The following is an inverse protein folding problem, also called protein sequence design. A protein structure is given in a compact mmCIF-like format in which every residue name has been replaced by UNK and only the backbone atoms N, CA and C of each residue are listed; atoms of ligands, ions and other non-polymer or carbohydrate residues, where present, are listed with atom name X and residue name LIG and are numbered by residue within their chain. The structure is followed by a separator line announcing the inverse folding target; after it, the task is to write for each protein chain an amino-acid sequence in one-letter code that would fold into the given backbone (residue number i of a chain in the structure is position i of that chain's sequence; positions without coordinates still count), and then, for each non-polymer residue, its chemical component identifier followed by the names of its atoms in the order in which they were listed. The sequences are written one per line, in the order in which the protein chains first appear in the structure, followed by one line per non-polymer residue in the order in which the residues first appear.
data_IF_404389085880
#
_entry.id   IF_404389085880
#
_cell.length_a   1.000
_cell.length_b   1.000
_cell.length_c   1.000
_cell.angle_alpha   90.00
_cell.angle_beta   90.00
_cell.angle_gamma   90.00
#
_symmetry.space_group_name_H-M   'P 1'
#
loop_
_entity.id
_entity.type
_entity.pdbx_description
1 polymer ?
#
# COMPACT_ATOMS: atom_id res chain seq x y z
N UNK A 1 -20.56 -2.36 -3.94
CA UNK A 1 -20.46 -1.07 -5.38
C UNK A 1 -21.47 0.34 -4.71
N UNK A 2 -20.52 1.12 -4.15
CA UNK A 2 -20.56 1.91 -3.43
C UNK A 2 -21.48 3.39 -3.91
N UNK A 3 -21.00 3.46 -5.47
CA UNK A 3 -21.66 4.85 -5.99
C UNK A 3 -23.25 4.17 -6.17
N UNK A 4 -23.64 3.07 -6.41
CA UNK A 4 -25.58 2.93 -6.58
C UNK A 4 -25.92 3.18 -5.36
N UNK A 5 -25.57 2.68 -4.29
CA UNK A 5 -25.93 2.84 -3.10
C UNK A 5 -26.24 4.40 -2.58
N UNK A 6 -25.14 5.15 -2.52
CA UNK A 6 -24.88 6.23 -2.49
C UNK A 6 -25.90 6.85 -3.70
N UNK A 7 -26.26 6.91 -4.95
CA UNK A 7 -27.23 7.17 -5.68
C UNK A 7 -28.37 6.85 -5.31
N UNK A 8 -29.21 6.03 -4.98
CA UNK A 8 -30.20 6.00 -4.39
C UNK A 8 -30.55 6.39 -2.88
N UNK A 9 -29.79 6.68 -2.29
CA UNK A 9 -29.55 7.58 -0.52
C UNK A 9 -29.99 9.06 -1.63
N UNK A 10 -29.19 9.62 -2.61
CA UNK A 10 -29.24 11.00 -2.97
C UNK A 10 -30.36 11.19 -4.26
N UNK A 11 -31.28 10.18 -4.32
CA UNK A 11 -32.17 10.06 -5.41
C UNK A 11 -31.24 10.78 -6.59
N UNK A 12 -30.06 10.70 -6.89
CA UNK A 12 -29.18 11.41 -8.39
C UNK A 12 -28.63 9.99 -9.00
N UNK A 13 -28.64 10.29 -10.26
CA UNK A 13 -27.94 9.71 -11.37
C UNK A 13 -26.64 8.78 -10.74
N UNK A 14 -26.38 7.54 -10.91
CA UNK A 14 -25.12 6.95 -10.86
C UNK A 14 -23.64 7.44 -11.30
N UNK A 15 -23.98 7.87 -12.70
CA UNK A 15 -22.77 8.66 -13.00
C UNK A 15 -22.53 9.79 -12.47
N UNK A 16 -23.24 10.68 -11.77
CA UNK A 16 -22.90 11.59 -11.18
C UNK A 16 -22.11 11.35 -10.13
N UNK A 17 -22.62 10.74 -9.10
CA UNK A 17 -21.83 10.18 -8.07
C UNK A 17 -20.70 9.63 -8.79
N UNK A 18 -20.88 8.50 -9.32
CA UNK A 18 -18.76 8.44 -10.15
C UNK A 18 -18.46 8.98 -10.82
N UNK A 19 -18.87 10.00 -11.11
CA UNK A 19 -17.71 11.29 -11.50
C UNK A 19 -17.41 12.31 -10.16
N UNK A 20 -18.68 12.55 -9.35
CA UNK A 20 -17.88 13.31 -8.05
C UNK A 20 -16.44 12.50 -7.13
N UNK A 21 -16.91 11.31 -7.35
CA UNK A 21 -15.95 10.10 -6.73
C UNK A 21 -14.45 10.62 -7.32
N UNK A 22 -14.94 10.15 -8.72
CA UNK A 22 -13.15 10.67 -9.56
C UNK A 22 -12.87 11.84 -9.51
N UNK A 23 -13.71 12.77 -9.13
CA UNK A 23 -13.28 14.64 -8.83
C UNK A 23 -12.52 14.46 -7.22
N UNK A 24 -13.41 13.83 -6.02
CA UNK A 24 -12.84 13.87 -4.82
C UNK A 24 -11.44 13.04 -5.19
N UNK A 25 -11.14 11.85 -5.40
CA UNK A 25 -10.39 11.24 -6.07
C UNK A 25 -8.66 11.67 -6.28
N UNK A 26 -9.03 12.89 -7.36
CA UNK A 26 -8.32 13.55 -8.20
C UNK A 26 -8.04 14.75 -7.52
N UNK A 27 -9.00 15.35 -6.93
CA UNK A 27 -8.50 16.70 -5.56
C UNK A 27 -7.99 15.95 -4.79
N UNK A 28 -7.90 14.77 -3.71
CA UNK A 28 -7.07 14.46 -2.62
C UNK A 28 -5.74 13.93 -3.59
N UNK A 29 -5.56 13.60 -4.77
CA UNK A 29 -4.55 13.17 -5.54
C UNK A 29 -3.88 14.60 -5.33
N UNK A 30 -4.18 15.39 -5.88
CA UNK A 30 -3.56 17.04 -5.72
C UNK A 30 -2.84 17.30 -4.12
N UNK A 31 -3.88 17.47 -2.94
CA UNK A 31 -3.39 17.11 -1.46
C UNK A 31 -2.26 15.99 -1.25
N UNK A 32 -1.74 14.71 -2.19
CA UNK A 32 -0.97 14.13 -1.86
C UNK A 32 0.26 14.26 -2.50
N UNK A 33 -0.13 15.48 -3.38
CA UNK A 33 1.45 16.18 -3.92
C UNK A 33 2.88 16.90 -2.37
N UNK A 34 1.45 17.11 -1.90
CA UNK A 34 2.28 18.01 -0.45
C UNK A 34 2.41 16.98 0.94
N UNK A 35 2.27 15.87 0.99
CA UNK A 35 2.50 14.80 2.47
C UNK A 35 3.07 13.96 1.93
N UNK A 36 3.81 14.09 2.68
CA UNK A 36 4.97 12.50 2.70
C UNK A 36 4.15 11.22 3.12
N UNK A 37 4.27 10.05 1.97
CA UNK A 37 3.59 9.22 2.24
C UNK A 37 3.61 8.32 3.35
N UNK A 38 5.47 8.10 4.16
CA UNK A 38 5.57 7.70 4.87
C UNK A 38 4.93 8.05 5.94
N UNK A 39 4.45 9.74 6.42
CA UNK A 39 4.17 10.39 6.92
C UNK A 39 2.63 10.29 7.07
N UNK A 40 1.83 10.17 5.81
CA UNK A 40 0.33 9.60 5.77
C UNK A 40 0.08 8.19 6.67
N UNK A 41 0.89 7.70 5.98
CA UNK A 41 0.27 5.98 6.29
C UNK A 41 0.72 6.29 8.08
N UNK A 42 2.02 6.94 8.84
CA UNK A 42 2.39 6.62 9.89
C UNK A 42 1.74 7.61 10.65
N UNK A 43 0.79 8.27 10.17
CA UNK A 43 -0.63 9.11 10.71
C UNK A 43 -1.84 7.92 11.03
N UNK A 44 -2.30 7.57 9.60
CA UNK A 44 -3.09 6.85 10.17
C UNK A 44 -2.97 5.86 10.96
N UNK A 45 -1.67 4.71 10.85
CA UNK A 45 -1.65 3.94 12.36
C UNK A 45 -1.73 4.63 13.20
N UNK A 46 -1.08 5.73 13.41
CA UNK A 46 -1.59 6.75 14.94
C UNK A 46 -2.90 6.30 15.48
N UNK A 47 -3.56 6.75 14.15
CA UNK A 47 -5.34 6.75 14.38
C UNK A 47 -6.02 5.72 14.53
N UNK A 48 -5.43 4.43 14.17
CA UNK A 48 -5.81 3.43 14.55
C UNK A 48 -5.70 2.49 15.62
N UNK A 49 -4.61 2.79 15.65
CA UNK A 49 -3.80 2.30 17.21
C UNK A 49 -4.48 2.83 18.20
N UNK A 50 -4.96 4.58 18.39
CA UNK A 50 -5.34 5.12 19.22
C UNK A 50 -6.89 4.49 19.43
N UNK A 51 -7.71 4.22 18.32
CA UNK A 51 -8.56 3.82 18.45
C UNK A 51 -8.84 2.48 19.09
N UNK A 52 -8.17 1.43 18.79
CA UNK A 52 -7.96 0.09 19.32
C UNK A 52 -7.57 0.15 20.96
N UNK A 53 -6.48 0.98 21.35
CA UNK A 53 -6.50 1.32 22.98
C UNK A 53 -7.77 2.14 23.55
N UNK A 54 -8.43 2.86 22.97
CA UNK A 54 -9.85 2.92 23.62
C UNK A 54 -10.87 1.92 23.49
N UNK A 55 -10.70 0.38 22.48
CA UNK A 55 -11.35 -0.36 22.08
C UNK A 55 -10.88 -1.15 23.41
N UNK A 56 -10.22 -1.31 23.58
CA UNK A 56 -9.25 -2.25 24.87
C UNK A 56 -9.80 -1.50 25.96
N UNK A 57 -9.68 -0.80 26.20
CA UNK A 57 -10.72 0.29 27.31
C UNK A 57 -11.46 -0.24 27.86
N UNK A 58 -12.45 -0.27 26.76
CA UNK A 58 -14.03 -0.43 26.89
C UNK A 58 -14.17 -2.08 27.25
N UNK A 59 -13.40 -2.92 26.66
CA UNK A 59 -13.42 -4.16 26.66
C UNK A 59 -13.72 -4.64 28.33
N UNK A 60 -12.44 -4.36 28.56
CA UNK A 60 -12.24 -4.30 30.20
C UNK A 60 -13.03 -3.87 30.80
N UNK A 61 -14.37 -3.36 30.88
CA UNK A 61 -15.54 -2.43 31.31
C UNK A 61 -17.17 -3.43 30.71
N UNK A 62 -16.56 -4.16 29.63
CA UNK A 62 -17.75 -4.81 29.16
C UNK A 62 -18.27 -5.99 29.88
N UNK A 63 -19.65 -5.58 30.62
CA UNK A 63 -20.07 -6.61 31.63
C UNK A 63 -20.73 -7.80 31.14
N UNK A 64 -20.79 -7.79 30.01
CA UNK A 64 -21.62 -8.69 29.00
C UNK A 64 -20.81 -9.29 27.69
N UNK A 65 -21.12 -10.60 27.50
CA UNK A 65 -20.13 -11.62 26.88
C UNK A 65 -20.46 -10.71 25.48
N UNK A 66 -21.69 -10.66 24.90
CA UNK A 66 -21.82 -9.92 23.51
C UNK A 66 -21.33 -8.83 22.98
N UNK A 67 -21.24 -8.11 24.13
CA UNK A 67 -20.25 -6.53 24.27
C UNK A 67 -19.03 -6.54 23.85
N UNK A 68 -18.61 -7.84 24.60
CA UNK A 68 -17.33 -8.43 24.49
C UNK A 68 -16.18 -9.01 22.85
N UNK A 69 -17.84 -9.87 22.83
CA UNK A 69 -17.38 -10.02 21.00
C UNK A 69 -17.52 -9.50 20.30
N UNK A 70 -18.64 -7.70 20.71
CA UNK A 70 -18.39 -7.06 19.52
C UNK A 70 -17.29 -5.64 19.70
N UNK A 71 -16.61 -5.99 20.76
CA UNK A 71 -15.42 -5.29 20.69
C UNK A 71 -14.12 -5.57 20.09
N UNK A 72 -14.13 -7.27 20.58
CA UNK A 72 -12.86 -7.74 20.19
C UNK A 72 -12.86 -8.21 18.61
N UNK A 73 -14.35 -8.26 18.17
CA UNK A 73 -14.52 -8.40 16.35
C UNK A 73 -13.79 -6.97 15.55
N UNK A 74 -14.20 -5.35 16.64
CA UNK A 74 -13.85 -4.41 16.05
C UNK A 74 -12.19 -4.02 16.02
N UNK A 75 -11.60 -4.80 16.92
CA UNK A 75 -9.98 -4.62 17.66
C UNK A 75 -9.70 -5.35 16.17
N UNK A 76 -9.81 -6.92 16.50
CA UNK A 76 -9.10 -7.24 15.35
C UNK A 76 -9.53 -7.06 13.60
N UNK A 77 -10.59 -6.50 13.08
CA UNK A 77 -10.59 -5.50 11.98
C UNK A 77 -9.87 -4.05 12.00
N UNK A 78 -9.35 -3.55 13.20
CA UNK A 78 -8.34 -2.70 13.39
C UNK A 78 -6.57 -3.32 12.96
N UNK A 79 -6.45 -4.44 13.83
CA UNK A 79 -5.32 -4.92 13.91
C UNK A 79 -4.86 -5.79 11.60
N UNK A 80 -5.85 -5.88 11.71
CA UNK A 80 -6.01 -6.36 9.76
C UNK A 80 -5.92 -5.06 9.00
N UNK A 81 -6.18 -3.67 8.85
CA UNK A 81 -6.36 -3.03 8.80
C UNK A 81 -4.87 -2.55 8.74
N UNK A 82 -4.02 -2.61 9.67
CA UNK A 82 -3.05 -1.90 10.20
C UNK A 82 -2.11 -2.96 9.51
N UNK A 83 -1.80 -4.06 9.25
CA UNK A 83 -1.33 -5.36 9.03
C UNK A 83 -1.56 -4.98 7.44
N UNK A 84 -2.82 -4.82 6.76
CA UNK A 84 -2.51 -4.54 5.47
C UNK A 84 -2.08 -3.35 4.60
N UNK A 85 -2.31 -2.34 5.49
CA UNK A 85 -1.98 -0.85 5.34
C UNK A 85 0.12 -0.96 5.40
N UNK A 86 0.46 -1.54 6.03
CA UNK A 86 1.70 -1.73 6.20
C UNK A 86 2.52 -2.68 5.19
N UNK A 87 1.72 -3.58 4.74
CA UNK A 87 2.26 -4.92 4.40
C UNK A 87 2.22 -4.35 2.40
N UNK A 88 0.98 -3.42 2.10
CA UNK A 88 0.78 -2.67 0.78
C UNK A 88 2.17 -1.01 0.95
N UNK A 89 2.59 -0.73 2.06
CA UNK A 89 3.15 0.12 2.08
C UNK A 89 5.10 -0.33 1.71
N UNK A 90 4.96 -1.01 2.00
CA UNK A 90 6.19 -1.53 1.66
C UNK A 90 6.03 -2.79 0.38
N UNK A 91 5.14 -3.44 -0.10
CA UNK A 91 4.94 -3.75 -1.42
C UNK A 91 4.73 -3.26 -2.98
N UNK A 92 3.85 -2.18 -2.94
CA UNK A 92 3.71 -1.09 -3.95
C UNK A 92 4.82 -0.36 -4.04
N UNK A 93 5.84 0.18 -3.23
CA UNK A 93 6.80 0.85 -3.88
C UNK A 93 7.91 -0.15 -4.33
N UNK A 94 7.78 -1.53 -3.84
CA UNK A 94 9.02 -2.21 -4.19
C UNK A 94 8.03 -3.35 -6.01
N UNK A 95 6.91 -3.29 -5.58
CA UNK A 95 6.43 -3.92 -7.41
C UNK A 95 6.48 -2.72 -8.49
N UNK A 96 6.16 -1.23 -7.89
CA UNK A 96 6.82 -0.26 -8.78
C UNK A 96 8.03 -0.27 -9.33
N UNK A 97 9.12 -0.25 -8.35
CA UNK A 97 10.41 0.29 -9.12
C UNK A 97 11.27 -1.41 -9.74
N UNK A 98 10.49 -1.98 -9.55
CA UNK A 98 10.41 -3.71 -10.38
C UNK A 98 10.30 -3.65 -11.21
N UNK A 99 9.22 -2.91 -11.59
CA UNK A 99 8.51 -3.13 -13.00
C UNK A 99 9.39 -1.72 -13.75
N UNK A 100 9.43 -0.53 -13.41
CA UNK A 100 10.62 0.57 -14.32
C UNK A 100 11.92 -0.25 -14.06
N UNK A 101 12.57 -0.84 -13.25
CA UNK A 101 13.97 -1.59 -13.43
C UNK A 101 13.64 -2.49 -14.65
N UNK A 102 12.83 -3.53 -15.06
CA UNK A 102 12.30 -4.01 -15.87
C UNK A 102 12.32 -3.30 -17.30
N UNK A 103 11.91 -2.51 -17.46
CA UNK A 103 11.25 -1.72 -18.33
C UNK A 103 12.90 -1.35 -19.14
N UNK A 104 13.75 -0.62 -18.34
CA UNK A 104 15.04 -0.08 -18.14
C UNK A 104 15.71 -0.99 -18.82
N UNK A 105 16.08 -2.19 -18.37
CA UNK A 105 16.49 -3.22 -18.74
C UNK A 105 16.20 -3.82 -19.92
N UNK A 106 14.93 -3.74 -20.05
CA UNK A 106 14.59 -4.31 -21.88
C UNK A 106 15.49 -3.46 -23.08
N UNK A 107 14.97 -2.10 -22.32
CA UNK A 107 15.93 -0.69 -23.17
C UNK A 107 17.17 -1.03 -23.33
N UNK A 108 18.05 -1.31 -22.30
CA UNK A 108 19.43 -1.40 -22.58
C UNK A 108 19.83 -2.75 -23.18
N UNK A 109 18.73 -4.02 -23.26
CA UNK A 109 19.21 -5.28 -23.89
C UNK A 109 18.82 -4.56 -25.36
N UNK A 110 17.74 -3.92 -25.92
CA UNK A 110 17.88 -3.94 -27.15
C UNK A 110 18.76 -2.74 -27.92
N UNK A 111 19.09 -1.75 -27.25
CA UNK A 111 20.19 -0.34 -27.07
C UNK A 111 21.71 -1.31 -26.85
N UNK A 112 21.54 -2.40 -26.90
CA UNK A 112 23.30 -2.72 -26.76
C UNK A 112 24.04 -2.35 -25.45
N UNK A 113 23.19 -1.92 -24.28
CA UNK A 113 24.02 -1.29 -23.40
C UNK A 113 24.80 -2.04 -22.70
N UNK A 114 25.94 -1.58 -22.09
CA UNK A 114 26.55 -2.51 -20.74
C UNK A 114 26.21 -2.70 -19.81
N UNK A 115 24.92 -1.65 -19.45
CA UNK A 115 24.26 -1.34 -17.95
C UNK A 115 23.18 -2.23 -17.82
N UNK A 116 22.88 -2.65 -16.45
CA UNK A 116 21.77 -3.50 -16.24
C UNK A 116 21.27 -3.02 -14.59
N UNK A 117 20.30 -2.70 -14.04
CA UNK A 117 19.63 -2.46 -12.88
C UNK A 117 19.10 -3.84 -11.91
N UNK A 118 19.44 -3.92 -10.81
CA UNK A 118 18.95 -5.36 -10.25
C UNK A 118 17.69 -4.90 -9.48
N UNK A 119 16.78 -5.92 -8.70
CA UNK A 119 15.23 -5.74 -8.37
C UNK A 119 15.88 -5.07 -7.12
N UNK A 120 15.15 -4.54 -6.05
CA UNK A 120 14.73 -3.75 -5.12
C UNK A 120 15.60 -3.18 -4.30
N UNK A 121 16.80 -4.25 -3.51
CA UNK A 121 17.41 -3.94 -2.47
C UNK A 121 18.77 -2.76 -3.17
N UNK A 122 18.95 -2.85 -4.14
CA UNK A 122 20.20 -2.80 -5.04
C UNK A 122 20.09 -1.76 -5.95
N UNK A 123 19.39 -1.27 -6.79
CA UNK A 123 18.83 -0.73 -7.52
C UNK A 123 20.45 -0.09 -8.51
N UNK A 124 21.41 -0.52 -8.18
CA UNK A 124 22.67 -0.19 -8.40
C UNK A 124 22.78 -0.82 -10.27
N UNK A 125 23.23 0.54 -11.01
CA UNK A 125 23.28 -0.12 -12.21
C UNK A 125 24.46 -0.39 -12.22
N UNK A 126 24.91 -1.75 -12.40
CA UNK A 126 25.71 -2.64 -12.47
C UNK A 126 26.32 -2.96 -14.37
N UNK A 127 27.60 -3.16 -14.00
CA UNK A 127 27.80 -3.80 -15.59
C UNK A 127 27.37 -5.27 -15.65
N UNK A 128 27.21 -5.68 -16.96
CA UNK A 128 27.07 -6.73 -17.40
C UNK A 128 27.71 -8.23 -16.66
N UNK A 129 28.74 -7.65 -16.45
CA UNK A 129 30.24 -8.55 -16.54
C UNK A 129 29.84 -9.05 -14.40
N UNK A 130 29.72 -7.84 -14.23
CA UNK A 130 29.39 -7.90 -12.29
C UNK A 130 28.70 -8.82 -12.14
N UNK A 131 27.05 -8.50 -13.18
CA UNK A 131 26.01 -9.14 -12.63
C UNK A 131 25.98 -10.77 -13.42
N UNK A 132 27.07 -11.19 -14.16
CA UNK A 132 27.10 -12.31 -14.41
C UNK A 132 27.63 -13.29 -13.19
N UNK A 133 28.88 -12.71 -12.73
CA UNK A 133 29.56 -12.75 -11.50
C UNK A 133 28.56 -13.11 -10.14
N UNK A 134 27.86 -11.53 -9.70
CA UNK A 134 26.61 -12.51 -8.71
C UNK A 134 25.61 -13.53 -8.88
N UNK A 135 25.26 -13.38 -9.90
CA UNK A 135 24.27 -14.86 -10.06
C UNK A 135 25.03 -15.81 -10.15
N UNK A 136 26.22 -16.31 -10.54
CA UNK A 136 27.36 -17.64 -10.38
C UNK A 136 27.30 -18.10 -8.89
N UNK A 137 27.73 -16.71 -7.95
CA UNK A 137 27.63 -17.06 -6.43
C UNK A 137 26.23 -17.47 -5.96
N UNK A 138 25.16 -16.20 -6.24
CA UNK A 138 23.73 -16.98 -5.48
C UNK A 138 22.84 -18.03 -6.27
N UNK A 139 23.73 -18.94 -7.13
CA UNK A 139 23.31 -20.00 -7.74
C UNK A 139 24.43 -21.53 -7.10
N UNK A 140 25.75 -21.11 -6.25
CA UNK A 140 26.22 -21.85 -5.70
C UNK A 140 26.09 -22.03 -4.51
N UNK A 141 25.17 -20.67 -3.92
CA UNK A 141 24.61 -20.84 -2.28
C UNK A 141 23.48 -21.53 -2.13
N UNK A 142 22.80 -21.79 -3.65
CA UNK A 142 21.14 -22.43 -3.52
C UNK A 142 20.90 -23.96 -3.52
#
# INVERSE_FOLDING_TARGET
MPAITIAEMLSVEKNIIDNDIQLLYRELGKEWKRIDFDEYIFRQIIKLDTQRGRLASYLDKADDVDKKLAIERMIANIDFKIVTMVTKAEQLPAAFWNAVYSEMNKVAKEKKLDWRFTTLWEGVKVSRKARNKMDEVLRAES
#
